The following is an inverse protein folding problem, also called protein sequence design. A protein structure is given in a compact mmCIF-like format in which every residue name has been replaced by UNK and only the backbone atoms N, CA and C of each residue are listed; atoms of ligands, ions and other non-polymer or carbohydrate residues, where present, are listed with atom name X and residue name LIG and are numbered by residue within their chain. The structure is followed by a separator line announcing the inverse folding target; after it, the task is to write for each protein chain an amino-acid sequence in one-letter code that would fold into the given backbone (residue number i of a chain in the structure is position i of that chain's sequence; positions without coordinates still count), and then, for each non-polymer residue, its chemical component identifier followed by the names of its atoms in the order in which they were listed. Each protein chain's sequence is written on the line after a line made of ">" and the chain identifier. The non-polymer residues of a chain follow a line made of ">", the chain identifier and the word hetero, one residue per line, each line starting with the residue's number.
data_IF_522909893528
#
_entry.id   IF_522909893528
#
_cell.length_a   1.000
_cell.length_b   1.000
_cell.length_c   1.000
_cell.angle_alpha   90.00
_cell.angle_beta   90.00
_cell.angle_gamma   90.00
#
_symmetry.space_group_name_H-M   'P 1'
#
loop_
_entity.id
_entity.type
_entity.pdbx_description
1 polymer ?
#
# COMPACT_ATOMS: atom_id res chain seq x y z
N UNK A 1 58.77 10.70 17.73
CA UNK A 1 58.76 11.62 18.60
C UNK A 1 56.93 11.51 19.63
N UNK A 2 57.29 9.98 20.48
CA UNK A 2 57.08 10.85 22.02
C UNK A 2 55.95 10.70 22.18
N UNK A 3 55.36 9.61 22.81
CA UNK A 3 55.26 8.92 24.35
C UNK A 3 53.93 8.85 24.66
N UNK A 4 53.07 8.02 24.51
CA UNK A 4 52.74 6.53 25.91
C UNK A 4 52.26 7.40 26.91
N UNK A 5 51.32 6.64 27.97
CA UNK A 5 50.85 5.82 28.64
C UNK A 5 49.72 5.71 29.32
N UNK A 6 49.32 4.69 29.16
CA UNK A 6 48.95 3.56 29.84
C UNK A 6 48.74 3.10 31.85
N UNK A 7 47.36 3.02 31.84
CA UNK A 7 47.29 2.10 33.14
C UNK A 7 46.52 2.90 34.16
N UNK A 8 46.33 2.25 35.76
CA UNK A 8 45.44 0.98 35.80
C UNK A 8 44.36 0.74 36.59
N UNK A 9 43.35 -0.17 36.46
CA UNK A 9 42.82 -1.02 37.29
C UNK A 9 42.49 -0.79 38.62
N UNK A 10 41.83 -0.86 39.47
CA UNK A 10 41.46 -1.43 40.56
C UNK A 10 39.89 -2.41 40.86
N UNK A 11 40.08 -3.38 41.26
CA UNK A 11 39.05 -4.55 41.52
C UNK A 11 38.92 -4.11 43.46
N UNK A 12 37.56 -4.01 43.59
CA UNK A 12 37.35 -4.39 45.12
C UNK A 12 36.01 -5.52 44.87
N UNK A 13 36.18 -6.69 45.53
CA UNK A 13 35.23 -7.63 45.81
C UNK A 13 35.16 -6.97 47.22
N UNK A 14 33.73 -7.09 47.91
CA UNK A 14 33.09 -7.14 49.01
C UNK A 14 32.35 -8.69 49.76
N UNK A 15 32.52 -9.26 49.96
CA UNK A 15 31.91 -10.82 50.92
C UNK A 15 31.67 -10.15 52.11
N UNK A 16 29.81 -10.44 52.09
CA UNK A 16 29.11 -10.18 53.50
C UNK A 16 28.30 -11.70 53.83
N UNK A 17 28.53 -12.31 54.86
CA UNK A 17 28.21 -13.91 55.10
C UNK A 17 26.52 -13.91 55.83
N UNK A 18 25.69 -15.09 55.79
CA UNK A 18 24.87 -15.34 56.07
C UNK A 18 24.67 -15.24 57.56
N UNK A 19 23.53 -15.20 57.48
CA UNK A 19 22.74 -14.99 59.19
C UNK A 19 21.12 -16.12 58.63
N UNK A 20 21.25 -17.95 59.54
CA UNK A 20 20.15 -18.30 58.79
C UNK A 20 19.51 -17.99 60.23
N UNK A 21 18.20 -17.62 60.65
CA UNK A 21 17.08 -17.76 61.48
C UNK A 21 16.05 -18.87 61.27
N UNK A 22 16.32 -20.40 61.90
CA UNK A 22 15.54 -21.17 61.58
C UNK A 22 14.18 -20.50 62.92
N UNK A 23 12.57 -20.33 62.06
CA UNK A 23 11.89 -20.79 63.12
C UNK A 23 10.63 -21.55 62.26
N UNK A 24 10.56 -22.67 63.46
CA UNK A 24 9.88 -23.81 63.06
C UNK A 24 8.03 -23.10 63.86
N UNK A 25 7.30 -23.16 62.46
CA UNK A 25 6.14 -23.38 62.94
C UNK A 25 5.25 -24.80 62.64
N UNK A 26 3.84 -25.40 63.67
CA UNK A 26 3.57 -26.07 63.55
C UNK A 26 2.71 -27.21 62.27
N UNK A 27 3.14 -28.02 61.83
CA UNK A 27 2.12 -29.24 60.51
C UNK A 27 0.35 -28.93 60.96
N UNK A 28 -0.30 -28.19 60.53
CA UNK A 28 -1.70 -28.67 60.17
C UNK A 28 -2.03 -29.01 58.91
N UNK A 29 -1.79 -30.40 58.64
CA UNK A 29 -2.68 -30.95 57.48
C UNK A 29 -4.15 -30.62 57.08
N UNK A 30 -4.38 -30.04 55.93
CA UNK A 30 -5.22 -29.51 55.13
C UNK A 30 -6.43 -30.68 54.89
N UNK A 31 -7.59 -31.11 55.15
CA UNK A 31 -8.73 -32.32 54.69
C UNK A 31 -8.47 -32.70 53.08
N UNK A 32 -8.04 -33.97 52.47
CA UNK A 32 -8.05 -34.46 51.31
C UNK A 32 -9.56 -33.97 50.73
N UNK A 33 -9.67 -33.37 50.04
CA UNK A 33 -10.78 -33.43 48.81
C UNK A 33 -10.72 -35.04 48.13
N UNK A 34 -11.07 -35.34 48.11
CA UNK A 34 -11.48 -36.35 46.60
C UNK A 34 -11.85 -35.35 45.26
N UNK A 35 -11.28 -35.74 44.35
CA UNK A 35 -11.17 -34.96 43.20
C UNK A 35 -12.91 -35.46 42.49
N UNK A 36 -13.12 -34.29 42.28
CA UNK A 36 -14.73 -34.73 41.42
C UNK A 36 -14.80 -35.21 40.21
N UNK A 37 -15.20 -35.74 39.42
CA UNK A 37 -14.83 -36.48 38.18
C UNK A 37 -15.24 -35.14 37.28
N UNK A 38 -14.29 -35.28 36.00
CA UNK A 38 -14.27 -33.90 34.96
C UNK A 38 -15.44 -34.08 34.31
N UNK A 39 -15.95 -32.60 34.33
CA UNK A 39 -17.56 -32.51 33.33
C UNK A 39 -17.33 -32.81 32.14
N UNK A 40 -18.08 -33.20 31.57
CA UNK A 40 -17.93 -33.72 30.30
C UNK A 40 -17.39 -31.86 29.37
N UNK A 41 -16.48 -32.36 28.43
CA UNK A 41 -15.68 -31.15 27.72
C UNK A 41 -16.34 -31.36 26.56
N UNK A 42 -17.38 -30.14 26.61
CA UNK A 42 -18.28 -29.47 24.91
C UNK A 42 -17.25 -29.17 23.97
N UNK A 43 -16.72 -30.52 23.22
CA UNK A 43 -16.45 -30.54 21.85
C UNK A 43 -16.92 -29.12 21.57
N UNK A 44 -16.23 -27.82 21.61
CA UNK A 44 -16.50 -26.94 20.74
C UNK A 44 -16.10 -27.76 18.90
N UNK A 45 -17.14 -27.01 18.28
CA UNK A 45 -17.26 -27.75 17.27
C UNK A 45 -16.40 -26.61 16.39
N UNK A 46 -14.98 -27.47 15.87
CA UNK A 46 -13.93 -27.14 15.04
C UNK A 46 -15.22 -26.26 13.69
N UNK A 47 -14.56 -24.55 13.78
CA UNK A 47 -14.72 -23.89 12.81
C UNK A 47 -14.69 -24.48 11.47
N UNK A 48 -15.31 -25.22 11.16
CA UNK A 48 -15.21 -26.10 9.42
C UNK A 48 -14.71 -24.58 8.70
N UNK A 49 -13.75 -24.22 8.48
CA UNK A 49 -13.42 -23.43 7.39
C UNK A 49 -14.13 -24.15 5.89
N UNK A 50 -14.76 -23.18 5.60
CA UNK A 50 -15.59 -23.26 4.49
C UNK A 50 -14.64 -24.03 3.44
N UNK A 51 -14.23 -24.52 2.68
CA UNK A 51 -13.71 -25.29 1.57
C UNK A 51 -13.93 -23.59 0.38
N UNK A 52 -13.35 -23.00 0.29
CA UNK A 52 -13.97 -21.90 -0.78
C UNK A 52 -14.24 -22.69 -2.13
N UNK A 53 -15.13 -22.99 -2.62
CA UNK A 53 -15.39 -23.47 -3.89
C UNK A 53 -14.72 -23.61 -4.94
N UNK A 54 -13.46 -23.95 -5.06
CA UNK A 54 -12.24 -23.49 -6.04
C UNK A 54 -13.22 -23.80 -7.68
N UNK A 55 -12.96 -22.32 -8.40
CA UNK A 55 -13.52 -22.41 -9.60
C UNK A 55 -12.52 -23.57 -10.59
N UNK A 56 -13.70 -23.95 -11.13
CA UNK A 56 -13.52 -25.18 -12.20
C UNK A 56 -12.85 -24.61 -13.11
N UNK A 57 -11.77 -24.69 -13.54
CA UNK A 57 -10.72 -24.23 -14.79
C UNK A 57 -10.77 -25.64 -15.72
N UNK A 58 -10.72 -24.46 -17.24
CA UNK A 58 -10.20 -23.78 -17.50
C UNK A 58 -11.42 -21.90 -17.59
N UNK A 59 -11.07 -20.99 -17.04
CA UNK A 59 -11.25 -19.86 -16.91
C UNK A 59 -11.32 -18.91 -17.54
N UNK A 60 -12.17 -17.96 -18.61
CA UNK A 60 -11.66 -16.75 -19.56
C UNK A 60 -12.22 -16.02 -18.67
N UNK A 61 -11.40 -14.96 -18.51
CA UNK A 61 -11.58 -13.63 -18.17
C UNK A 61 -11.35 -12.64 -19.18
N UNK A 62 -11.76 -10.96 -19.07
CA UNK A 62 -10.94 -10.07 -19.54
C UNK A 62 -10.23 -9.39 -18.68
N UNK A 63 -9.31 -8.38 -19.21
CA UNK A 63 -8.26 -8.18 -18.08
C UNK A 63 -8.68 -6.63 -18.61
N UNK A 64 -8.20 -5.31 -17.68
CA UNK A 64 -7.70 -3.85 -17.99
C UNK A 64 -7.84 -3.42 -19.57
N UNK A 65 -7.12 -4.04 -20.09
CA UNK A 65 -6.94 -3.74 -21.45
C UNK A 65 -8.03 -4.32 -22.80
N UNK A 66 -9.17 -4.95 -22.03
CA UNK A 66 -10.14 -5.61 -22.87
C UNK A 66 -9.63 -7.03 -23.15
N UNK A 67 -8.84 -8.01 -22.81
CA UNK A 67 -8.05 -9.12 -23.69
C UNK A 67 -8.73 -9.77 -22.85
N UNK A 68 -9.25 -11.40 -23.32
CA UNK A 68 -9.89 -12.13 -23.21
C UNK A 68 -8.36 -13.53 -22.76
N UNK A 69 -8.41 -13.63 -21.50
CA UNK A 69 -7.69 -14.66 -21.11
C UNK A 69 -7.67 -15.64 -20.44
N UNK A 70 -7.35 -16.96 -21.16
CA UNK A 70 -7.60 -17.93 -20.59
C UNK A 70 -6.78 -18.77 -19.58
N UNK A 71 -7.08 -19.03 -17.95
CA UNK A 71 -6.15 -19.67 -17.49
C UNK A 71 -6.33 -21.11 -16.95
N UNK A 72 -5.33 -21.91 -17.48
CA UNK A 72 -6.09 -23.38 -18.18
C UNK A 72 -6.08 -24.23 -16.94
N UNK A 73 -5.49 -23.90 -15.85
CA UNK A 73 -5.47 -24.63 -14.38
C UNK A 73 -5.05 -23.68 -13.37
N UNK A 74 -5.40 -23.98 -12.22
CA UNK A 74 -5.02 -22.89 -10.99
C UNK A 74 -3.47 -22.44 -11.03
N UNK A 75 -3.31 -21.22 -10.81
CA UNK A 75 -2.19 -20.39 -10.53
C UNK A 75 -1.27 -21.23 -9.17
N UNK A 76 0.03 -21.38 -9.28
CA UNK A 76 1.21 -21.96 -8.62
C UNK A 76 2.04 -21.34 -8.16
N UNK A 77 2.75 -20.89 -9.42
CA UNK A 77 4.03 -20.10 -10.02
C UNK A 77 3.84 -18.52 -10.70
N UNK A 78 3.64 -17.49 -9.69
CA UNK A 78 3.19 -16.20 -9.89
C UNK A 78 4.59 -15.28 -9.54
N UNK A 79 4.38 -14.74 -11.14
CA UNK A 79 5.15 -13.51 -11.36
C UNK A 79 4.74 -12.20 -10.93
N UNK A 80 4.85 -11.18 -10.19
CA UNK A 80 4.02 -9.94 -10.08
C UNK A 80 5.02 -8.70 -10.50
N UNK A 81 4.69 -7.83 -11.05
CA UNK A 81 5.39 -7.14 -12.19
C UNK A 81 5.33 -6.21 -11.54
N UNK A 82 4.52 -5.63 -10.53
CA UNK A 82 3.79 -4.28 -10.40
C UNK A 82 4.05 -4.43 -8.67
N UNK A 83 4.41 -2.98 -7.90
CA UNK A 83 3.97 -2.98 -6.68
C UNK A 83 2.44 -3.39 -6.26
N UNK A 84 1.75 -2.84 -6.45
CA UNK A 84 0.17 -2.93 -6.49
C UNK A 84 -0.33 -4.33 -5.99
N UNK A 85 0.05 -4.95 -7.63
CA UNK A 85 -0.05 -6.45 -7.74
C UNK A 85 0.69 -7.38 -6.69
N UNK A 86 1.79 -6.92 -6.17
CA UNK A 86 2.46 -7.71 -5.25
C UNK A 86 1.52 -7.62 -3.93
N UNK A 87 1.35 -6.54 -3.37
CA UNK A 87 0.10 -5.79 -2.25
C UNK A 87 -1.14 -6.71 -2.31
N UNK A 88 -2.17 -6.61 -3.60
CA UNK A 88 -3.02 -7.35 -3.80
C UNK A 88 -2.89 -8.93 -3.76
N UNK A 89 -1.82 -9.95 -4.13
CA UNK A 89 -1.29 -11.12 -4.11
C UNK A 89 -1.39 -11.56 -2.40
N UNK A 90 -0.34 -10.72 -2.13
CA UNK A 90 -0.51 -10.82 -0.77
C UNK A 90 -1.44 -10.79 0.69
N UNK A 91 -2.51 -9.91 0.06
CA UNK A 91 -3.73 -9.39 1.11
C UNK A 91 -4.78 -10.85 0.55
N UNK A 92 -4.56 -11.61 -0.71
CA UNK A 92 -4.81 -12.63 -1.15
C UNK A 92 -4.57 -13.78 -0.65
N UNK A 93 -3.50 -13.50 0.36
CA UNK A 93 -2.88 -15.12 1.10
C UNK A 93 -2.08 -15.80 0.16
N UNK A 94 -1.68 -15.29 -0.91
CA UNK A 94 -0.83 -15.96 -2.04
C UNK A 94 0.85 -15.47 -1.99
N UNK A 95 1.51 -15.38 -0.82
CA UNK A 95 2.31 -14.95 -0.82
C UNK A 95 3.33 -16.07 -1.24
N UNK A 96 3.15 -17.49 -0.52
CA UNK A 96 3.46 -18.30 -0.86
C UNK A 96 3.78 -18.93 -3.06
N UNK A 97 2.91 -18.34 -3.30
CA UNK A 97 2.59 -18.91 -4.55
C UNK A 97 3.77 -18.17 -5.70
N UNK A 98 3.97 -16.51 -5.32
CA UNK A 98 5.04 -15.55 -5.48
C UNK A 98 6.09 -16.05 -5.65
N UNK A 99 6.58 -16.36 -7.05
CA UNK A 99 7.90 -16.87 -7.48
C UNK A 99 8.67 -15.94 -7.72
N UNK A 100 8.60 -14.66 -8.14
CA UNK A 100 9.27 -13.76 -8.48
C UNK A 100 8.66 -12.24 -8.57
N UNK A 101 9.38 -11.42 -8.14
CA UNK A 101 9.01 -9.46 -7.92
C UNK A 101 9.85 -9.01 -8.68
N UNK A 102 9.49 -7.60 -9.02
CA UNK A 102 9.81 -5.98 -9.46
C UNK A 102 11.11 -5.86 -7.88
N UNK A 103 12.34 -5.36 -8.16
CA UNK A 103 13.03 -4.62 -7.54
C UNK A 103 12.48 -3.76 -6.44
N UNK A 104 11.01 -2.86 -6.85
CA UNK A 104 9.92 -2.02 -6.11
C UNK A 104 9.24 -2.74 -5.37
N UNK A 105 8.66 -3.93 -5.60
CA UNK A 105 7.86 -4.81 -4.63
C UNK A 105 8.46 -5.05 -3.17
N UNK A 106 8.38 -3.88 -1.70
CA UNK A 106 8.80 -3.93 -0.64
C UNK A 106 7.63 -4.23 0.44
N UNK A 107 6.32 -4.37 0.08
CA UNK A 107 5.47 -4.52 1.14
C UNK A 107 4.73 -5.77 0.80
N UNK A 108 4.31 -6.58 1.91
CA UNK A 108 4.50 -5.93 2.90
C UNK A 108 6.05 -6.55 2.99
N UNK A 109 6.56 -6.60 4.10
CA UNK A 109 8.15 -7.01 4.61
C UNK A 109 8.48 -8.34 3.86
N UNK A 110 7.44 -9.46 3.91
CA UNK A 110 8.00 -10.64 3.46
C UNK A 110 8.30 -10.51 1.73
N UNK A 111 7.63 -9.47 1.44
CA UNK A 111 8.08 -9.61 -0.60
C UNK A 111 9.11 -8.97 -0.79
N UNK A 112 10.24 -8.46 0.49
CA UNK A 112 11.36 -8.04 0.23
C UNK A 112 11.77 -9.64 -0.49
N UNK A 113 11.58 -10.58 0.24
CA UNK A 113 12.59 -11.75 0.15
C UNK A 113 12.58 -12.97 -1.05
N UNK A 114 11.33 -12.11 -2.03
CA UNK A 114 11.04 -12.72 -3.20
C UNK A 114 12.14 -12.91 -4.62
N UNK A 115 12.08 -13.60 -5.17
CA UNK A 115 13.28 -13.72 -6.29
C UNK A 115 13.16 -11.88 -6.92
N UNK A 116 14.15 -10.99 -7.41
CA UNK A 116 14.32 -9.93 -8.02
C UNK A 116 13.88 -10.43 -9.79
N UNK A 117 13.25 -10.05 -10.32
CA UNK A 117 13.07 -9.78 -11.77
C UNK A 117 13.93 -8.53 -12.67
N UNK A 118 14.31 -7.61 -11.87
CA UNK A 118 14.73 -6.60 -12.67
C UNK A 118 13.81 -5.79 -12.23
N UNK A 119 14.17 -4.31 -12.52
CA UNK A 119 13.23 -2.98 -12.63
C UNK A 119 11.80 -3.38 -13.31
N UNK A 120 10.88 -1.93 -12.86
CA UNK A 120 9.36 -1.93 -12.91
C UNK A 120 8.65 -1.85 -14.51
N UNK A 121 9.35 -0.90 -14.96
CA UNK A 121 9.00 -1.33 -16.82
C UNK A 121 9.74 -1.76 -17.99
N UNK A 122 10.68 -2.30 -17.21
CA UNK A 122 11.70 -3.36 -17.82
C UNK A 122 11.98 -4.23 -17.51
N UNK A 123 11.26 -5.28 -16.82
CA UNK A 123 11.92 -6.57 -15.72
C UNK A 123 12.75 -7.06 -16.78
N UNK A 124 13.62 -8.38 -16.34
CA UNK A 124 14.29 -9.34 -17.05
C UNK A 124 13.59 -10.49 -17.66
N UNK A 125 12.73 -10.85 -18.61
CA UNK A 125 12.48 -11.70 -19.63
C UNK A 125 13.08 -12.99 -19.45
N UNK A 126 14.94 -13.08 -19.39
CA UNK A 126 15.08 -14.59 -18.81
C UNK A 126 15.46 -14.60 -17.68
N UNK A 127 15.47 -14.22 -16.71
CA UNK A 127 15.37 -14.17 -15.60
C UNK A 127 14.02 -14.69 -15.18
N UNK A 128 12.61 -13.52 -15.22
CA UNK A 128 11.86 -14.23 -15.52
C UNK A 128 11.09 -15.63 -16.22
N UNK A 129 11.62 -15.80 -16.94
CA UNK A 129 11.30 -17.69 -17.53
C UNK A 129 12.20 -18.58 -16.95
N UNK A 130 13.49 -18.20 -16.34
CA UNK A 130 13.88 -18.84 -15.35
C UNK A 130 13.48 -19.55 -14.23
N UNK A 131 12.13 -18.53 -13.62
CA UNK A 131 10.97 -18.61 -12.63
C UNK A 131 9.94 -19.63 -12.92
N UNK A 132 9.79 -19.87 -14.27
CA UNK A 132 9.11 -20.90 -14.73
C UNK A 132 7.49 -20.65 -14.25
N UNK A 133 7.16 -19.14 -14.49
CA UNK A 133 5.76 -18.84 -14.38
C UNK A 133 4.26 -19.74 -15.12
N UNK A 134 3.35 -19.72 -13.97
CA UNK A 134 2.20 -20.31 -15.05
C UNK A 134 0.88 -18.75 -14.78
N UNK A 135 1.30 -17.96 -14.26
CA UNK A 135 0.73 -16.97 -14.01
C UNK A 135 1.35 -15.76 -13.85
N UNK A 136 1.36 -14.57 -14.53
CA UNK A 136 2.06 -13.11 -14.62
C UNK A 136 1.05 -12.04 -14.32
N UNK A 137 1.42 -11.28 -13.14
CA UNK A 137 0.12 -10.03 -13.32
C UNK A 137 1.21 -8.80 -13.75
N UNK A 138 0.59 -8.16 -14.22
CA UNK A 138 1.53 -6.80 -14.89
C UNK A 138 0.48 -5.60 -14.60
N UNK A 139 1.06 -4.76 -15.29
CA UNK A 139 0.07 -3.25 -15.22
C UNK A 139 0.65 -2.65 -16.57
N UNK A 140 -0.66 -1.95 -16.84
CA UNK A 140 -0.64 -1.49 -18.30
C UNK A 140 0.32 -0.56 -18.46
N UNK A 141 1.70 -0.08 -17.84
CA UNK A 141 3.08 0.05 -18.07
C UNK A 141 3.60 -0.69 -19.17
N UNK A 142 3.25 -2.01 -18.89
CA UNK A 142 4.09 -3.02 -19.30
C UNK A 142 3.38 -3.20 -20.72
N UNK A 143 2.35 -2.68 -21.47
CA UNK A 143 1.56 -3.34 -22.46
C UNK A 143 2.63 -3.09 -23.98
N UNK A 144 3.14 -2.15 -23.92
CA UNK A 144 4.10 -1.69 -25.34
C UNK A 144 4.92 -2.19 -25.78
N UNK A 145 6.15 -2.06 -24.36
CA UNK A 145 7.37 -3.40 -23.97
C UNK A 145 7.49 -4.38 -24.21
N UNK A 146 6.78 -5.15 -22.89
CA UNK A 146 6.91 -6.20 -21.97
C UNK A 146 5.87 -6.93 -22.60
N UNK A 147 4.70 -7.18 -22.64
CA UNK A 147 3.50 -7.43 -23.02
C UNK A 147 3.82 -8.47 -24.04
N UNK A 148 4.25 -7.75 -25.47
CA UNK A 148 3.84 -8.80 -26.45
C UNK A 148 5.08 -9.50 -26.35
N UNK A 149 6.32 -9.35 -25.60
CA UNK A 149 7.32 -10.51 -25.59
C UNK A 149 6.82 -11.69 -25.01
N UNK A 150 6.28 -11.20 -23.86
CA UNK A 150 6.21 -12.21 -22.76
C UNK A 150 4.52 -13.49 -23.12
N UNK A 151 3.61 -12.86 -24.69
CA UNK A 151 2.98 -13.35 -25.32
C UNK A 151 3.42 -14.14 -25.95
N UNK A 152 4.39 -13.94 -27.14
CA UNK A 152 5.44 -14.66 -27.91
C UNK A 152 6.03 -16.09 -27.29
N UNK A 153 6.28 -15.66 -26.15
CA UNK A 153 6.84 -16.51 -25.33
C UNK A 153 5.64 -17.66 -24.62
N UNK A 154 4.54 -17.45 -24.92
CA UNK A 154 3.27 -18.49 -24.59
C UNK A 154 3.35 -18.00 -23.09
N UNK A 155 3.39 -16.88 -22.65
CA UNK A 155 2.94 -17.01 -20.99
C UNK A 155 1.28 -16.04 -20.89
N UNK A 156 1.16 -16.92 -19.67
CA UNK A 156 -0.23 -16.46 -19.74
C UNK A 156 -0.12 -15.09 -18.77
N UNK A 157 -0.51 -13.93 -19.31
CA UNK A 157 -0.40 -12.83 -18.79
C UNK A 157 -1.57 -12.04 -18.57
N UNK A 158 -2.52 -11.65 -17.10
CA UNK A 158 -3.28 -10.48 -17.06
C UNK A 158 -2.33 -9.02 -16.67
N UNK A 159 -3.27 -7.92 -16.92
CA UNK A 159 -3.23 -6.91 -17.23
C UNK A 159 -4.18 -5.69 -16.04
N UNK A 160 -3.36 -5.49 -14.91
CA UNK A 160 -4.36 -4.66 -14.50
C UNK A 160 -3.86 -3.05 -14.85
N UNK A 161 -4.88 -2.24 -14.44
CA UNK A 161 -5.12 -0.58 -15.32
C UNK A 161 -5.90 0.32 -14.34
N UNK A 162 -5.44 0.43 -13.01
CA UNK A 162 -6.10 1.29 -12.00
C UNK A 162 -6.27 2.82 -12.70
N UNK A 163 -7.18 3.67 -12.98
CA UNK A 163 -7.74 4.90 -12.92
C UNK A 163 -8.65 5.59 -12.03
N UNK A 164 -9.56 4.97 -11.35
CA UNK A 164 -9.74 5.24 -9.87
C UNK A 164 -9.97 4.37 -8.69
N UNK A 165 -10.46 5.00 -8.05
CA UNK A 165 -10.72 3.70 -6.79
C UNK A 165 -11.43 2.57 -7.08
N UNK A 166 -12.61 2.47 -7.97
CA UNK A 166 -13.51 1.42 -8.57
C UNK A 166 -12.56 0.47 -9.38
N UNK A 167 -12.16 1.11 -9.57
CA UNK A 167 -11.00 0.38 -10.91
C UNK A 167 -10.06 -0.27 -10.21
N UNK A 168 -9.44 0.06 -9.12
CA UNK A 168 -8.69 -0.50 -7.45
C UNK A 168 -9.47 -1.59 -7.18
N UNK A 169 -10.76 -1.72 -7.00
CA UNK A 169 -11.49 -2.68 -6.42
C UNK A 169 -11.90 -4.08 -7.55
N UNK A 170 -11.71 -3.35 -8.73
CA UNK A 170 -11.93 -4.60 -9.53
C UNK A 170 -10.94 -4.90 -9.83
N UNK A 171 -9.83 -4.57 -10.16
CA UNK A 171 -7.93 -4.99 -10.18
C UNK A 171 -8.03 -6.41 -8.85
N UNK A 172 -8.64 -5.88 -7.38
CA UNK A 172 -8.42 -7.05 -6.40
C UNK A 172 -9.08 -8.23 -6.52
N UNK A 173 -10.37 -7.74 -7.09
CA UNK A 173 -11.82 -8.71 -7.47
C UNK A 173 -11.32 -9.92 -8.99
N UNK A 174 -10.42 -9.50 -9.86
CA UNK A 174 -9.57 -9.77 -11.16
C UNK A 174 -8.93 -10.54 -11.14
N UNK A 175 -7.80 -10.38 -9.54
CA UNK A 175 -7.06 -11.05 -9.48
C UNK A 175 -7.05 -12.27 -8.43
N UNK A 176 -7.98 -12.26 -7.55
CA UNK A 176 -8.60 -13.06 -7.30
C UNK A 176 -9.71 -14.42 -7.51
N UNK A 177 -9.91 -13.87 -8.71
CA UNK A 177 -10.79 -14.91 -9.96
C UNK A 177 -10.13 -15.65 -10.55
N UNK A 178 -8.42 -14.93 -11.02
CA UNK A 178 -7.77 -15.72 -11.78
C UNK A 178 -7.25 -16.81 -11.14
N UNK A 179 -6.90 -16.93 -9.41
CA UNK A 179 -6.08 -17.47 -8.41
C UNK A 179 -6.59 -18.10 -7.56
N UNK A 180 -8.19 -18.01 -7.78
CA UNK A 180 -9.17 -18.59 -6.92
C UNK A 180 -9.70 -18.42 -5.39
N UNK A 181 -9.53 -17.09 -5.52
CA UNK A 181 -9.34 -16.22 -4.28
C UNK A 181 -10.82 -15.35 -4.32
N UNK A 182 -11.34 -15.87 -5.13
CA UNK A 182 -12.85 -15.26 -5.63
C UNK A 182 -13.67 -14.48 -4.09
N UNK A 183 -13.90 -15.55 -2.71
CA UNK A 183 -14.27 -15.11 -1.58
C UNK A 183 -13.17 -14.01 -0.91
N UNK A 184 -12.03 -14.20 -0.78
CA UNK A 184 -11.46 -13.54 0.03
C UNK A 184 -11.20 -12.09 -0.87
N UNK A 185 -11.05 -12.03 -2.44
CA UNK A 185 -11.19 -11.31 -2.89
C UNK A 185 -12.57 -10.02 -2.56
N UNK A 186 -13.63 -10.54 -2.79
CA UNK A 186 -14.88 -9.76 -2.38
C UNK A 186 -14.95 -9.29 -0.54
N UNK A 187 -14.45 -10.09 -0.14
CA UNK A 187 -14.44 -9.67 1.69
C UNK A 187 -13.70 -8.28 1.44
N UNK A 188 -12.08 -8.94 0.98
CA UNK A 188 -11.24 -7.32 0.84
C UNK A 188 -12.19 -6.30 0.50
N UNK A 189 -12.23 -6.45 -0.94
CA UNK A 189 -13.17 -5.11 -1.57
C UNK A 189 -14.31 -4.56 -1.21
N UNK A 190 -15.23 -5.46 -0.06
CA UNK A 190 -16.07 -4.93 0.56
C UNK A 190 -15.36 -4.18 1.69
N UNK A 191 -14.70 -4.60 2.37
CA UNK A 191 -13.56 -3.68 3.32
C UNK A 191 -12.87 -2.85 3.10
N UNK A 192 -12.37 -2.38 1.97
CA UNK A 192 -12.11 -1.04 0.96
C UNK A 192 -13.39 -0.23 0.63
N UNK A 193 -14.40 -1.18 0.26
CA UNK A 193 -15.50 -0.35 -0.21
C UNK A 193 -15.98 0.33 0.94
N UNK A 194 -16.59 -0.37 1.97
CA UNK A 194 -16.75 0.24 3.47
C UNK A 194 -16.20 1.70 3.78
N UNK A 195 -14.72 1.49 3.33
CA UNK A 195 -13.65 3.13 3.94
C UNK A 195 -13.87 3.57 3.26
N UNK A 196 -14.03 3.55 1.89
CA UNK A 196 -14.34 4.32 1.12
C UNK A 196 -15.44 5.35 0.85
N UNK A 197 -16.69 4.80 1.25
CA UNK A 197 -17.98 4.92 1.70
C UNK A 197 -17.88 6.12 3.07
N UNK A 198 -17.22 5.51 3.49
CA UNK A 198 -17.56 6.63 4.87
C UNK A 198 -16.55 7.76 4.83
N UNK A 199 -15.72 8.00 3.68
CA UNK A 199 -14.65 9.15 3.28
C UNK A 199 -16.09 10.01 1.85
N UNK A 200 -17.05 8.77 1.26
CA UNK A 200 -17.54 9.93 0.31
C UNK A 200 -18.91 10.46 0.77
N UNK A 201 -19.08 9.49 1.79
CA UNK A 201 -21.15 10.32 2.67
C UNK A 201 -20.55 11.22 2.85
N UNK A 202 -19.50 11.62 3.66
CA UNK A 202 -19.31 13.08 4.45
C UNK A 202 -18.71 14.27 3.22
N UNK A 203 -18.49 13.83 1.77
CA UNK A 203 -17.88 14.30 1.24
C UNK A 203 -18.64 15.13 -0.34
N UNK A 204 -19.40 13.98 -0.25
CA UNK A 204 -20.48 14.01 -1.61
C UNK A 204 -21.33 15.28 -1.87
N UNK A 205 -21.42 15.51 -0.30
CA UNK A 205 -22.53 16.74 -0.50
C UNK A 205 -22.13 18.17 -0.98
N UNK A 206 -20.77 18.48 -0.89
CA UNK A 206 -19.85 19.21 -0.88
C UNK A 206 -20.27 19.91 -2.31
N UNK A 207 -20.29 21.54 -2.36
CA UNK A 207 -21.05 21.62 -3.53
C UNK A 207 -19.53 21.86 -4.20
N UNK A 208 -19.57 21.97 -5.82
CA UNK A 208 -18.55 21.98 -6.67
C UNK A 208 -17.57 23.32 -6.37
N UNK A 209 -18.33 24.41 -5.99
CA UNK A 209 -17.54 26.06 -5.66
C UNK A 209 -17.25 25.80 -4.53
N UNK A 210 -17.34 24.72 -3.35
CA UNK A 210 -17.23 25.09 -1.77
C UNK A 210 -15.85 23.81 -2.26
N UNK A 211 -15.72 23.39 -2.92
CA UNK A 211 -14.56 21.53 -2.92
C UNK A 211 -13.47 22.61 -3.19
N UNK A 212 -12.26 22.52 -2.23
CA UNK A 212 -10.50 23.24 -2.14
C UNK A 212 -10.16 22.52 -3.57
N UNK A 213 -9.55 23.91 -4.32
CA UNK A 213 -8.44 23.23 -4.97
C UNK A 213 -7.38 22.88 -4.79
N UNK A 214 -6.98 21.29 -5.46
CA UNK A 214 -5.90 20.56 -4.74
C UNK A 214 -5.06 20.79 -5.90
N UNK A 215 -3.71 20.52 -5.40
CA UNK A 215 -2.22 20.13 -6.77
C UNK A 215 -1.77 19.05 -5.65
N UNK A 216 -1.49 17.73 -6.56
CA UNK A 216 -0.93 17.09 -6.50
C UNK A 216 0.70 16.94 -6.79
N UNK A 217 1.57 16.68 -5.73
CA UNK A 217 3.26 16.58 -6.72
C UNK A 217 3.76 15.63 -6.23
N UNK A 218 4.41 14.70 -7.38
CA UNK A 218 5.03 13.49 -7.08
C UNK A 218 6.17 14.09 -8.16
N UNK A 219 6.52 14.84 -8.54
CA UNK A 219 8.65 15.02 -8.70
C UNK A 219 8.31 16.73 -8.81
N UNK A 220 9.08 17.37 -8.48
CA UNK A 220 9.29 18.66 -8.47
C UNK A 220 10.73 19.59 -9.94
N UNK A 221 11.49 18.77 -10.25
CA UNK A 221 12.10 19.40 -11.50
C UNK A 221 12.21 19.06 -12.80
N UNK A 222 10.95 19.03 -13.73
CA UNK A 222 10.14 20.12 -13.67
C UNK A 222 8.87 19.44 -12.19
N UNK A 223 7.84 20.11 -12.16
CA UNK A 223 6.79 19.77 -11.41
C UNK A 223 6.27 18.66 -12.63
N UNK A 224 5.76 17.17 -11.62
CA UNK A 224 5.08 16.55 -12.56
C UNK A 224 3.90 16.05 -11.36
N UNK A 225 2.68 16.20 -12.23
CA UNK A 225 1.25 15.82 -11.89
C UNK A 225 0.35 15.16 -12.31
N UNK A 226 -0.95 15.21 -11.66
CA UNK A 226 -1.90 13.97 -12.08
C UNK A 226 -2.80 14.70 -12.95
N UNK A 227 -3.40 14.24 -13.93
CA UNK A 227 -4.60 15.25 -14.54
C UNK A 227 -5.86 14.05 -14.27
N UNK A 228 -6.80 14.21 -15.03
CA UNK A 228 -7.92 13.28 -15.31
C UNK A 228 -7.31 11.48 -15.99
N UNK A 229 -8.59 10.92 -15.40
CA UNK A 229 -8.33 9.27 -15.59
C UNK A 229 -7.18 9.04 -14.93
N UNK A 230 -6.78 9.23 -13.75
CA UNK A 230 -6.10 8.70 -12.48
C UNK A 230 -6.63 8.39 -11.16
N UNK A 231 -6.62 7.69 -11.20
CA UNK A 231 -7.01 7.27 -9.15
C UNK A 231 -6.25 8.42 -8.71
N UNK A 232 -5.21 8.83 -8.95
CA UNK A 232 -5.39 9.89 -7.87
C UNK A 232 -5.96 11.24 -8.00
N UNK A 233 -6.97 11.37 -9.60
CA UNK A 233 -7.58 12.71 -9.65
C UNK A 233 -8.73 11.96 -8.46
N UNK A 234 -9.33 10.67 -8.77
CA UNK A 234 -10.89 10.15 -8.20
C UNK A 234 -10.52 10.43 -6.65
N UNK A 235 -8.98 9.87 -5.78
CA UNK A 235 -8.79 9.91 -5.09
C UNK A 235 -8.97 11.47 -4.34
N UNK A 236 -8.65 12.17 -4.77
CA UNK A 236 -8.69 13.96 -4.39
C UNK A 236 -10.28 14.42 -4.61
N UNK A 237 -11.38 13.90 -5.40
CA UNK A 237 -12.40 14.35 -5.48
C UNK A 237 -13.48 13.10 -5.04
N UNK A 238 -12.96 12.19 -4.53
CA UNK A 238 -13.67 11.37 -3.15
C UNK A 238 -13.34 11.96 -1.85
N UNK A 239 -12.12 12.42 -1.81
CA UNK A 239 -11.95 13.45 -0.38
C UNK A 239 -12.48 14.82 -0.42
N UNK A 240 -12.79 14.89 -1.24
CA UNK A 240 -13.71 16.15 -1.13
C UNK A 240 -13.23 17.30 -1.30
N UNK A 241 -12.15 17.66 -2.18
CA UNK A 241 -10.99 18.46 -3.08
C UNK A 241 -11.67 18.29 -4.96
N UNK A 242 -10.95 19.24 -5.40
CA UNK A 242 -11.04 19.19 -7.11
C UNK A 242 -9.97 19.49 -7.29
N UNK A 243 -8.84 18.57 -8.06
CA UNK A 243 -7.62 18.45 -8.90
C UNK A 243 -7.87 19.59 -10.01
N UNK A 244 -6.52 20.37 -9.80
CA UNK A 244 -6.37 21.49 -10.20
C UNK A 244 -6.57 21.41 -11.79
N UNK A 245 -5.96 20.22 -12.05
CA UNK A 245 -5.47 20.35 -13.51
C UNK A 245 -6.27 18.75 -14.41
N UNK A 246 -7.48 18.42 -13.69
CA UNK A 246 -8.35 17.73 -13.98
C UNK A 246 -8.86 18.08 -15.53
N UNK A 247 -8.70 19.03 -15.58
CA UNK A 247 -9.69 19.58 -16.93
C UNK A 247 -9.02 19.94 -17.83
N UNK A 248 -7.17 19.96 -17.75
CA UNK A 248 -6.41 20.66 -18.75
C UNK A 248 -5.67 19.24 -19.55
N UNK A 249 -5.53 17.96 -18.99
CA UNK A 249 -5.38 17.17 -19.53
C UNK A 249 -5.12 15.51 -18.75
N UNK A 250 -5.69 14.23 -19.78
CA UNK A 250 -4.99 13.36 -18.70
C UNK A 250 -3.88 12.56 -19.15
N UNK A 251 -3.89 11.86 -17.36
CA UNK A 251 -3.12 11.03 -17.25
C UNK A 251 -1.87 12.04 -16.49
N UNK A 252 -0.36 11.28 -16.09
CA UNK A 252 0.73 12.07 -15.88
C UNK A 252 1.05 13.02 -16.71
N UNK A 253 1.59 14.32 -16.45
CA UNK A 253 2.17 15.68 -16.80
C UNK A 253 3.26 16.39 -16.42
N UNK A 254 4.41 16.93 -16.71
CA UNK A 254 5.11 17.97 -16.41
C UNK A 254 4.54 19.02 -16.65
N UNK A 255 4.19 20.19 -15.49
CA UNK A 255 3.67 21.10 -15.71
C UNK A 255 4.58 22.58 -15.03
N UNK A 256 4.34 23.79 -15.83
CA UNK A 256 5.38 25.15 -15.27
C UNK A 256 4.81 25.42 -13.87
N UNK A 257 5.90 26.30 -13.02
CA UNK A 257 5.33 27.10 -12.00
C UNK A 257 4.20 28.10 -12.38
N UNK A 258 4.43 28.55 -13.69
CA UNK A 258 3.45 29.92 -14.27
C UNK A 258 1.81 29.05 -14.06
N UNK A 259 1.55 27.56 -14.83
CA UNK A 259 0.56 27.27 -14.79
C UNK A 259 0.22 26.74 -13.14
N UNK A 260 1.11 26.46 -12.50
CA UNK A 260 0.47 26.48 -10.75
C UNK A 260 -0.02 27.96 -10.22
N UNK A 261 0.85 28.46 -10.49
CA UNK A 261 0.00 30.18 -10.24
C UNK A 261 -0.78 30.37 -10.51
N UNK A 262 -1.24 30.07 -11.88
CA UNK A 262 -2.36 30.49 -12.27
C UNK A 262 -3.48 29.42 -11.99
N UNK A 263 -3.14 28.35 -11.50
CA UNK A 263 -4.20 27.29 -10.69
C UNK A 263 -4.60 27.76 -9.17
N UNK A 264 -3.64 28.41 -9.09
CA UNK A 264 -3.69 28.84 -7.43
C UNK A 264 -3.95 28.17 -6.62
N UNK A 265 -3.77 26.87 -6.57
CA UNK A 265 -4.00 25.73 -5.73
C UNK A 265 -4.15 26.24 -3.63
N UNK A 266 -5.57 25.49 -2.99
CA UNK A 266 -5.74 26.17 -1.86
C UNK A 266 -5.03 24.73 -0.66
N UNK A 267 -4.76 23.92 -1.85
CA UNK A 267 -3.94 22.52 -0.54
C UNK A 267 -2.84 21.82 -2.00
N UNK A 268 -1.92 21.71 -1.44
CA UNK A 268 -0.57 20.96 -2.50
C UNK A 268 -0.40 19.44 -1.79
N UNK A 269 -0.40 18.97 -2.41
CA UNK A 269 -0.61 17.13 -1.37
C UNK A 269 0.77 16.41 -2.27
N UNK A 270 2.17 16.58 -1.72
CA UNK A 270 3.31 15.59 -1.96
C UNK A 270 3.51 14.34 -1.50
N UNK A 271 3.67 13.69 -2.58
CA UNK A 271 4.01 12.40 -2.41
C UNK A 271 5.71 12.12 -2.81
N UNK A 272 6.13 11.31 -3.34
CA UNK A 272 7.53 11.40 -3.84
C UNK A 272 7.99 9.85 -3.03
N UNK A 273 8.62 8.53 -4.43
CA UNK A 273 8.96 7.67 -4.36
C UNK A 273 9.91 7.71 -3.43
N UNK A 274 10.17 6.79 -2.43
CA UNK A 274 10.97 6.56 -0.64
C UNK A 274 11.03 7.77 -0.20
N UNK A 275 12.40 8.25 -0.20
CA UNK A 275 12.59 9.15 0.60
C UNK A 275 12.45 10.78 -0.09
N UNK A 276 12.44 10.61 -1.55
CA UNK A 276 12.08 12.40 -2.49
C UNK A 276 11.34 12.80 -2.05
N UNK A 277 9.82 12.30 -1.00
CA UNK A 277 8.85 13.70 -0.79
C UNK A 277 9.56 14.26 0.23
N UNK A 278 10.61 14.48 0.71
CA UNK A 278 10.90 15.57 1.47
C UNK A 278 11.70 16.53 0.79
N UNK A 279 12.32 16.29 0.20
CA UNK A 279 13.18 17.31 -1.51
C UNK A 279 12.03 17.46 -1.93
N UNK A 280 11.09 17.26 -2.75
CA UNK A 280 9.87 17.75 -3.11
C UNK A 280 9.49 18.36 -2.23
N UNK A 281 8.91 18.27 -0.97
CA UNK A 281 8.54 19.22 0.06
C UNK A 281 8.99 20.49 -0.05
N UNK A 282 10.30 20.64 0.79
CA UNK A 282 11.10 21.55 0.64
C UNK A 282 11.76 22.55 -1.13
N UNK A 283 11.68 22.09 -1.84
CA UNK A 283 11.83 22.41 -3.18
C UNK A 283 10.83 23.50 -3.34
N UNK A 284 9.17 22.85 -3.28
CA UNK A 284 8.23 23.47 -3.05
C UNK A 284 7.97 25.00 -2.26
N UNK A 285 7.86 24.48 -1.15
CA UNK A 285 7.90 26.07 0.17
C UNK A 285 8.86 26.81 -0.20
N UNK A 286 10.47 26.49 -0.62
CA UNK A 286 11.38 27.56 -1.10
C UNK A 286 11.10 28.11 -2.42
N UNK A 287 10.73 27.76 -3.13
CA UNK A 287 10.02 28.22 -4.72
C UNK A 287 9.74 29.67 -4.29
N UNK A 288 10.66 30.68 -4.51
CA UNK A 288 9.95 32.27 -4.42
C UNK A 288 9.11 32.32 -5.01
N UNK A 289 8.81 32.42 -6.27
CA UNK A 289 7.65 32.69 -7.53
C UNK A 289 6.21 31.53 -7.06
N UNK A 290 6.16 30.89 -6.23
CA UNK A 290 5.26 30.15 -5.68
C UNK A 290 4.70 30.93 -3.96
N UNK A 291 5.31 31.86 -3.44
CA UNK A 291 5.16 32.29 -2.08
C UNK A 291 3.79 32.75 -1.87
N UNK A 292 3.54 33.39 -3.40
CA UNK A 292 1.87 33.92 -3.19
C UNK A 292 0.84 33.23 -3.57
N UNK A 293 0.94 32.06 -3.57
CA UNK A 293 0.00 30.70 -3.99
C UNK A 293 -0.75 30.26 -2.29
N UNK A 294 -2.17 30.15 -2.75
CA UNK A 294 -2.93 30.24 -1.60
C UNK A 294 -2.11 29.07 -0.74
N UNK A 295 -1.89 27.68 -1.03
CA UNK A 295 -1.38 26.83 0.15
C UNK A 295 -0.40 27.23 0.71
N UNK A 296 0.75 27.69 -0.53
CA UNK A 296 2.00 28.06 0.60
C UNK A 296 1.96 29.35 1.60
N UNK A 297 0.83 30.29 1.57
CA UNK A 297 0.49 31.21 1.89
C UNK A 297 -0.09 31.16 3.20
N UNK A 298 -0.82 29.92 3.04
CA UNK A 298 -1.77 29.16 4.29
C UNK A 298 -1.47 28.40 5.08
N UNK A 299 0.06 27.52 4.74
CA UNK A 299 0.63 26.86 5.02
C UNK A 299 0.36 25.63 4.98
N UNK A 300 -0.35 25.16 3.54
CA UNK A 300 -1.48 24.13 3.89
C UNK A 300 -0.88 22.82 2.40
N UNK A 301 0.59 22.92 2.58
CA UNK A 301 1.31 21.87 1.77
C UNK A 301 1.77 20.97 2.81
N UNK A 302 1.20 19.56 1.97
CA UNK A 302 1.03 18.41 2.66
C UNK A 302 2.26 17.03 2.16
N UNK A 303 2.90 16.56 3.28
CA UNK A 303 3.62 15.88 2.91
C UNK A 303 3.40 14.35 3.00
N UNK A 304 2.65 13.55 2.24
CA UNK A 304 1.73 12.16 2.64
C UNK A 304 2.54 11.23 3.65
N UNK A 305 2.37 10.93 4.84
CA UNK A 305 3.28 9.59 5.66
C UNK A 305 3.80 8.86 5.27
N UNK A 306 3.21 8.13 3.80
CA UNK A 306 3.86 6.90 3.03
C UNK A 306 3.36 7.14 2.17
N UNK A 307 4.37 7.76 1.17
CA UNK A 307 3.96 7.78 -0.43
C UNK A 307 3.18 6.57 -1.12
N UNK A 308 3.61 5.56 -0.85
CA UNK A 308 3.22 4.28 -1.46
C UNK A 308 1.83 4.13 -0.96
N UNK A 309 0.98 4.29 -0.19
CA UNK A 309 -0.49 4.81 0.07
C UNK A 309 -1.12 5.44 -1.00
N UNK A 310 -0.29 6.15 -1.93
CA UNK A 310 -1.54 6.84 -2.45
C UNK A 310 -0.16 6.83 -3.80
N UNK A 311 0.62 5.94 -3.98
CA UNK A 311 1.35 5.95 -5.24
C UNK A 311 0.84 4.69 -5.94
N UNK A 312 0.70 3.41 -4.98
CA UNK A 312 0.28 2.05 -5.18
C UNK A 312 -1.07 2.09 -5.56
N UNK A 313 -1.68 1.68 -6.50
CA UNK A 313 -3.21 1.37 -7.00
C UNK A 313 -3.32 0.07 -6.04
N UNK A 314 -3.65 -0.22 -4.49
CA UNK A 314 -3.94 -1.62 -4.31
C UNK A 314 -4.33 -1.39 -2.76
N UNK A 315 -4.86 -2.75 -1.70
CA UNK A 315 -5.76 -2.21 -0.72
C UNK A 315 -5.25 -1.12 0.29
N UNK A 316 -4.17 -0.83 0.33
CA UNK A 316 -3.66 0.26 0.90
C UNK A 316 -4.40 1.69 0.84
N UNK A 317 -4.44 1.81 -0.40
CA UNK A 317 -4.94 3.32 -0.79
C UNK A 317 -5.95 4.05 0.22
N UNK A 318 -6.74 3.00 0.32
CA UNK A 318 -7.59 3.56 1.19
C UNK A 318 -7.18 4.38 2.72
N UNK A 319 -6.34 3.86 3.05
CA UNK A 319 -5.09 4.58 4.49
C UNK A 319 -5.37 5.87 3.29
N UNK A 320 -4.90 5.80 2.27
CA UNK A 320 -4.11 6.94 1.48
C UNK A 320 -5.45 7.98 1.19
N UNK A 321 -6.55 7.48 0.64
CA UNK A 321 -8.11 8.38 0.82
C UNK A 321 -8.16 9.05 2.45
N UNK A 322 -8.04 8.19 3.65
CA UNK A 322 -8.28 8.78 4.78
C UNK A 322 -7.36 9.67 5.47
N UNK A 323 -6.22 9.63 4.63
CA UNK A 323 -5.41 10.60 4.87
C UNK A 323 -5.23 11.94 4.16
N UNK A 324 -5.56 11.89 3.23
CA UNK A 324 -5.55 12.91 1.81
C UNK A 324 -7.14 13.55 2.30
N UNK A 325 -8.00 13.05 2.73
CA UNK A 325 -9.43 13.33 3.19
C UNK A 325 -8.98 14.33 4.74
N UNK A 326 -8.54 14.05 5.53
CA UNK A 326 -8.18 14.96 6.88
C UNK A 326 -6.89 16.33 5.87
N UNK A 327 -6.43 16.18 5.00
CA UNK A 327 -5.66 16.81 5.03
C UNK A 327 -6.27 18.15 3.74
N UNK A 328 -7.49 17.88 3.48
CA UNK A 328 -8.47 18.69 2.49
C UNK A 328 -9.67 19.09 3.34
N UNK A 329 -10.31 18.00 4.27
CA UNK A 329 -10.99 18.82 5.01
C UNK A 329 -10.83 18.42 6.82
N UNK A 330 -9.57 18.85 7.13
CA UNK A 330 -9.67 18.74 8.97
C UNK A 330 -10.38 19.26 9.88
N UNK A 331 -11.47 19.96 9.44
CA UNK A 331 -12.85 20.23 10.17
C UNK A 331 -13.58 19.02 10.37
N UNK A 332 -14.05 17.94 9.32
CA UNK A 332 -14.67 17.27 9.08
C UNK A 332 -14.25 16.05 9.41
N UNK A 333 -13.09 15.59 9.47
CA UNK A 333 -12.06 14.18 8.98
C UNK A 333 -11.15 14.65 10.51
N UNK A 334 -11.24 15.46 11.18
CA UNK A 334 -9.60 16.05 12.36
C UNK A 334 -8.44 16.11 11.99
N UNK A 335 -7.46 16.60 12.34
CA UNK A 335 -6.18 17.33 12.11
C UNK A 335 -5.13 15.52 12.09
N UNK A 336 -4.59 16.08 10.94
CA UNK A 336 -3.61 14.92 10.10
C UNK A 336 -2.57 14.43 11.65
N UNK A 337 -2.28 13.42 12.10
CA UNK A 337 -1.04 13.34 12.88
C UNK A 337 0.52 13.78 12.79
N UNK A 338 0.75 13.82 11.39
CA UNK A 338 1.90 14.34 10.51
C UNK A 338 2.00 15.98 10.44
N UNK A 339 0.56 16.91 11.34
CA UNK A 339 0.84 17.80 11.07
C UNK A 339 -0.08 18.57 12.94
N UNK A 340 -0.33 17.71 13.34
CA UNK A 340 -0.05 18.26 15.31
C UNK A 340 1.38 18.12 16.24
N UNK A 341 2.03 19.44 15.73
CA UNK A 341 3.15 19.82 16.22
C UNK A 341 3.46 19.20 17.63
#
# INVERSE_FOLDING_TARGET
>A
MKDSLLRPLLLTLLFVSLISFACQTPSSEPPTFAPSPPAPTEEIPAETKSEEGLPTFPIVVVDDLGRKITIQHLPQRIVSLAPSNTEILFALGLGDKIVGTTDYCDYPEAAKAKPRVAGYSNPNIEKLMSLEPDLIVAESIHERMVLPALERLGLTVIVTSATSLDTILHDVELIGQVTGKSVTAAQLTENMRKRIEAVTEKTRNIQIEQRPRVLYVCWHNPIWTMGSDTFIDDLIWKAGGMNVFASDFKKSRAVSLEAVIDKDPQIIIISGMGTTGGLIYNSIIKEARLRDVSAIADNRVYKISDANLIERPGPRIVDGLDEVAKYIHPEIFGIPASISK
#
